data_IF_422545537250
#
_entry.id   IF_422545537250
#
_cell.length_a   1.000
_cell.length_b   1.000
_cell.length_c   1.000
_cell.angle_alpha   90.00
_cell.angle_beta   90.00
_cell.angle_gamma   90.00
#
_symmetry.space_group_name_H-M   'P 1'
#
loop_
_entity.id
_entity.type
_entity.pdbx_description
1 polymer ?
#
# COMPACT_ATOMS: atom_id res chain seq x y z
N UNK A 1 -4.09 13.75 20.53
CA UNK A 1 -2.65 14.21 20.44
C UNK A 1 -1.62 13.86 19.44
N UNK A 2 -1.21 14.92 18.31
CA UNK A 2 -0.64 13.70 17.23
C UNK A 2 0.37 13.62 17.57
N UNK A 3 0.69 12.67 16.45
CA UNK A 3 1.94 12.21 16.54
C UNK A 3 3.80 12.54 16.22
N UNK A 4 4.75 12.46 16.58
CA UNK A 4 5.98 13.13 17.22
C UNK A 4 6.73 11.89 15.90
N UNK A 5 8.15 12.61 15.54
CA UNK A 5 8.88 12.05 14.94
C UNK A 5 9.70 11.58 16.30
N UNK A 6 10.06 12.36 17.59
CA UNK A 6 11.16 11.55 18.58
C UNK A 6 9.94 10.51 18.91
N UNK A 7 8.43 9.97 18.78
CA UNK A 7 7.65 9.07 19.05
C UNK A 7 8.16 7.54 18.27
N UNK A 8 7.84 7.91 16.55
CA UNK A 8 8.43 7.20 16.04
C UNK A 8 10.14 6.41 15.97
N UNK A 9 11.39 8.02 16.20
CA UNK A 9 12.52 7.19 16.97
C UNK A 9 12.42 6.34 17.54
N UNK A 10 11.59 6.32 18.75
CA UNK A 10 11.65 5.35 19.99
C UNK A 10 10.93 4.33 19.84
N UNK A 11 10.33 3.86 18.61
CA UNK A 11 9.78 2.86 17.81
C UNK A 11 10.64 2.21 17.63
N UNK A 12 11.36 3.00 16.45
CA UNK A 12 12.54 2.35 15.40
C UNK A 12 13.70 2.05 16.07
N UNK A 13 13.89 2.35 17.90
CA UNK A 13 15.16 2.11 18.53
C UNK A 13 14.92 0.58 19.38
N UNK A 14 13.57 0.40 19.55
CA UNK A 14 12.87 -1.01 19.74
C UNK A 14 13.38 -2.25 19.11
N UNK A 15 13.54 -2.17 17.80
CA UNK A 15 13.83 -3.23 16.88
C UNK A 15 15.35 -2.76 16.62
N UNK A 16 15.98 -1.66 17.27
CA UNK A 16 17.49 -1.65 16.77
C UNK A 16 17.33 -1.14 15.67
N UNK A 17 16.38 -0.66 14.45
CA UNK A 17 17.14 -0.24 13.20
C UNK A 17 17.95 1.19 13.43
N UNK A 18 18.60 1.14 12.16
CA UNK A 18 19.57 2.12 12.02
C UNK A 18 18.41 3.52 11.06
N UNK A 19 18.56 4.65 11.46
CA UNK A 19 17.79 5.65 10.39
C UNK A 19 18.60 7.39 11.19
N UNK A 20 17.93 7.93 10.22
CA UNK A 20 18.43 9.67 10.30
C UNK A 20 17.32 10.20 10.15
N UNK A 21 17.25 11.14 11.16
CA UNK A 21 15.66 11.98 11.27
C UNK A 21 16.40 13.35 10.50
N UNK A 22 15.47 13.74 9.98
CA UNK A 22 15.25 15.40 8.81
C UNK A 22 14.31 16.03 9.12
N UNK A 23 14.58 16.53 10.33
CA UNK A 23 13.82 18.07 10.43
C UNK A 23 13.13 19.15 9.90
N UNK A 24 13.90 19.01 8.84
CA UNK A 24 13.06 20.57 7.50
C UNK A 24 11.92 20.00 6.79
N UNK A 25 11.97 18.27 6.67
CA UNK A 25 10.93 17.51 5.89
C UNK A 25 10.13 17.08 6.84
N UNK A 26 10.24 17.09 8.54
CA UNK A 26 9.23 16.42 9.18
C UNK A 26 9.27 14.81 9.14
N UNK A 27 10.68 14.58 8.66
CA UNK A 27 10.82 13.24 7.97
C UNK A 27 11.74 12.46 8.56
N UNK A 28 11.91 10.68 9.09
CA UNK A 28 13.08 9.81 9.35
C UNK A 28 12.92 8.95 8.28
N UNK A 29 14.35 9.20 7.77
CA UNK A 29 15.05 7.95 6.86
C UNK A 29 15.48 6.91 6.88
N UNK A 30 15.29 5.49 6.59
CA UNK A 30 15.50 4.27 7.48
C UNK A 30 16.23 3.82 5.87
N UNK A 31 17.13 3.17 6.31
CA UNK A 31 17.94 2.42 4.85
C UNK A 31 17.91 1.27 5.22
N UNK A 32 17.41 0.45 3.92
CA UNK A 32 16.94 -0.88 3.56
C UNK A 32 17.59 -1.51 2.30
N UNK A 33 18.08 -3.00 2.48
CA UNK A 33 17.60 -3.51 1.29
C UNK A 33 17.02 -4.65 0.82
N UNK A 34 16.62 -5.18 -0.08
CA UNK A 34 15.45 -6.17 -0.71
C UNK A 34 16.33 -6.90 -1.79
N UNK A 35 17.44 -7.77 -1.66
CA UNK A 35 18.52 -8.07 -2.40
C UNK A 35 17.56 -9.27 -2.62
N UNK A 36 16.58 -10.07 -3.17
CA UNK A 36 15.73 -10.86 -3.41
C UNK A 36 14.83 -10.09 -4.30
N UNK A 37 14.29 -9.24 -4.13
CA UNK A 37 13.43 -8.07 -5.16
C UNK A 37 14.19 -6.99 -6.15
N UNK A 38 15.75 -7.58 -6.12
CA UNK A 38 16.79 -7.12 -7.08
C UNK A 38 17.09 -5.38 -6.40
N UNK A 39 16.95 -5.16 -5.26
CA UNK A 39 17.21 -3.42 -4.86
C UNK A 39 18.18 -3.73 -3.48
N UNK A 40 19.28 -3.38 -4.43
CA UNK A 40 20.41 -3.14 -3.03
C UNK A 40 20.35 -2.45 -1.84
N UNK A 41 20.00 -1.17 -1.85
CA UNK A 41 19.88 0.01 -1.29
C UNK A 41 18.51 0.67 -1.92
N UNK A 42 17.64 0.61 -0.64
CA UNK A 42 16.33 1.68 -0.84
C UNK A 42 16.50 2.23 0.70
N UNK A 43 15.59 4.08 0.35
CA UNK A 43 15.41 4.64 1.36
C UNK A 43 14.32 4.06 2.04
N UNK A 44 13.65 4.09 2.95
CA UNK A 44 11.71 4.12 3.37
C UNK A 44 12.03 5.33 4.09
N UNK A 45 10.87 6.44 3.98
CA UNK A 45 10.95 7.27 4.34
C UNK A 45 9.47 7.58 5.11
N UNK A 46 10.10 7.80 6.33
CA UNK A 46 8.52 8.13 7.41
C UNK A 46 8.31 9.62 7.24
N UNK A 47 7.01 10.05 7.18
CA UNK A 47 7.02 11.10 6.91
C UNK A 47 5.97 11.78 7.84
N UNK A 48 5.39 12.61 8.54
CA UNK A 48 4.54 13.02 9.27
C UNK A 48 3.92 14.65 8.77
N UNK A 49 2.85 14.84 8.05
CA UNK A 49 2.56 15.91 7.65
C UNK A 49 1.27 16.20 8.72
N UNK A 50 0.57 17.72 8.38
CA UNK A 50 -0.18 18.30 8.80
C UNK A 50 -0.30 18.39 10.51
N UNK A 51 1.35 19.07 11.30
CA UNK A 51 1.90 18.54 12.61
C UNK A 51 1.79 17.27 13.20
N UNK A 52 1.76 15.92 12.33
CA UNK A 52 1.21 14.86 12.82
C UNK A 52 0.29 14.26 13.39
N UNK A 53 -0.49 15.01 12.36
CA UNK A 53 -2.40 14.35 12.14
C UNK A 53 -1.85 13.37 10.56
N UNK A 54 -1.66 13.61 9.86
CA UNK A 54 -1.57 12.80 9.24
C UNK A 54 -0.03 12.12 8.67
N UNK A 55 -0.06 10.68 8.61
CA UNK A 55 1.22 9.75 8.59
C UNK A 55 1.31 8.97 7.08
N UNK A 56 2.77 8.93 6.84
CA UNK A 56 3.19 8.45 5.72
C UNK A 56 4.22 7.51 5.43
N UNK A 57 4.40 6.80 5.03
CA UNK A 57 5.15 5.88 4.72
C UNK A 57 5.92 5.35 2.75
N UNK A 58 6.65 5.94 2.80
CA UNK A 58 7.06 6.07 0.85
C UNK A 58 8.23 5.16 0.91
N UNK A 59 8.45 4.93 -0.46
CA UNK A 59 9.81 3.78 -0.39
C UNK A 59 10.05 4.62 -1.93
N UNK A 60 10.30 5.84 -1.83
CA UNK A 60 10.78 6.54 -3.25
C UNK A 60 11.59 5.91 -4.13
N UNK A 61 11.66 6.05 -5.48
CA UNK A 61 12.29 5.80 -6.56
C UNK A 61 13.13 4.04 -7.03
N UNK A 62 11.87 3.42 -6.75
CA UNK A 62 11.68 2.04 -6.86
C UNK A 62 12.40 1.41 -7.95
N UNK A 63 11.43 2.16 -9.21
CA UNK A 63 11.96 2.17 -10.37
C UNK A 63 11.73 3.82 -11.13
N UNK A 64 11.94 3.99 -12.68
CA UNK A 64 11.64 4.59 -13.62
C UNK A 64 11.64 4.04 -14.57
N UNK A 65 10.56 4.71 -15.14
CA UNK A 65 9.77 4.24 -16.70
C UNK A 65 9.13 5.63 -17.28
N UNK A 66 10.29 6.64 -17.98
CA UNK A 66 8.98 7.98 -18.35
C UNK A 66 8.61 7.64 -19.78
N UNK A 67 9.10 7.04 -20.55
CA UNK A 67 8.20 6.27 -21.43
C UNK A 67 8.93 5.29 -22.33
N UNK A 68 8.17 4.13 -22.79
CA UNK A 68 8.04 2.78 -23.75
C UNK A 68 7.27 2.15 -23.88
N UNK A 69 7.34 0.68 -24.76
CA UNK A 69 6.40 0.04 -25.63
C UNK A 69 5.48 -0.31 -24.32
N UNK A 70 6.44 -0.92 -22.92
CA UNK A 70 5.30 -0.94 -22.30
C UNK A 70 4.96 -0.46 -20.88
N UNK A 71 4.86 1.13 -21.24
CA UNK A 71 3.92 1.85 -20.55
C UNK A 71 2.54 1.42 -19.79
N UNK A 72 1.91 1.24 -21.26
CA UNK A 72 0.03 0.79 -20.83
C UNK A 72 0.08 -1.09 -20.01
N UNK A 73 1.06 -1.79 -20.24
CA UNK A 73 0.77 -2.82 -19.29
C UNK A 73 1.30 -2.37 -18.06
N UNK A 74 2.18 -1.56 -18.01
CA UNK A 74 2.92 -1.08 -16.40
C UNK A 74 1.76 -0.60 -15.81
N UNK A 75 0.98 0.60 -16.41
CA UNK A 75 0.19 1.17 -15.33
C UNK A 75 -0.87 -0.07 -15.17
N UNK A 76 -1.46 -0.75 -15.74
CA UNK A 76 -2.48 -1.52 -15.70
C UNK A 76 -2.08 -2.30 -14.70
N UNK A 77 -0.78 -2.67 -14.76
CA UNK A 77 -0.63 -3.50 -13.47
C UNK A 77 -0.15 -2.87 -12.15
N UNK A 78 0.24 -1.56 -12.19
CA UNK A 78 0.48 -0.56 -11.07
C UNK A 78 -1.06 -0.97 -10.54
N UNK A 79 -2.03 -0.92 -10.88
CA UNK A 79 -3.52 -0.50 -10.75
C UNK A 79 -4.01 -2.28 -10.32
N UNK A 80 -3.76 -2.85 -10.56
CA UNK A 80 -4.08 -4.41 -10.30
C UNK A 80 -3.52 -4.21 -9.17
N UNK A 81 -2.11 -4.38 -8.79
CA UNK A 81 -1.49 -4.71 -7.38
C UNK A 81 -2.23 -3.44 -6.72
N UNK A 82 -2.36 -2.14 -6.56
CA UNK A 82 -3.30 -1.57 -5.96
C UNK A 82 -4.51 -1.99 -5.48
N UNK A 83 -5.02 -2.75 -6.64
CA UNK A 83 -6.43 -3.38 -5.77
C UNK A 83 -6.27 -4.92 -5.08
N UNK A 84 -5.30 -5.40 -5.39
CA UNK A 84 -4.62 -6.46 -4.52
C UNK A 84 -3.87 -6.12 -3.19
N UNK A 85 -4.04 -5.10 -2.88
CA UNK A 85 -3.13 -4.50 -2.12
C UNK A 85 -3.88 -3.47 -0.66
N UNK A 86 -3.91 -3.99 0.66
CA UNK A 86 -4.46 -3.07 1.54
C UNK A 86 -3.47 -1.76 1.97
N UNK A 87 -3.77 -0.94 1.94
CA UNK A 87 -3.64 0.33 2.20
C UNK A 87 -1.85 0.92 1.05
N UNK A 88 -1.96 0.23 0.57
CA UNK A 88 -0.64 0.62 -0.23
C UNK A 88 -1.42 1.18 -1.84
N UNK A 89 -0.33 2.24 -1.80
CA UNK A 89 -0.42 2.95 -3.25
C UNK A 89 0.44 2.69 -4.11
N UNK A 90 0.98 2.29 -5.41
CA UNK A 90 1.33 1.96 -5.94
C UNK A 90 1.45 3.43 -7.23
N UNK A 91 2.64 4.12 -7.06
CA UNK A 91 2.36 5.63 -7.71
C UNK A 91 2.77 5.51 -8.93
N UNK A 92 2.55 6.61 -9.94
CA UNK A 92 3.94 7.14 -11.11
C UNK A 92 3.72 8.49 -11.46
N UNK A 93 4.71 9.15 -11.07
CA UNK A 93 4.86 10.20 -11.48
C UNK A 93 5.61 10.70 -13.07
N UNK A 94 3.91 11.41 -13.57
CA UNK A 94 4.04 11.41 -15.09
C UNK A 94 5.04 12.47 -15.37
N UNK A 95 5.50 13.04 -15.21
CA UNK A 95 7.28 14.22 -15.08
C UNK A 95 8.29 13.41 -15.36
N UNK A 96 8.53 12.18 -14.77
CA UNK A 96 9.74 11.62 -14.95
C UNK A 96 9.24 10.39 -15.24
N UNK A 97 8.66 9.31 -14.97
CA UNK A 97 8.42 8.62 -14.70
C UNK A 97 8.82 7.48 -13.66
N UNK A 98 8.98 8.13 -12.31
CA UNK A 98 9.24 7.54 -11.20
C UNK A 98 8.04 6.65 -10.69
N UNK A 99 8.40 5.36 -9.88
CA UNK A 99 7.87 4.76 -9.81
C UNK A 99 7.81 4.56 -7.83
N UNK A 100 7.04 4.60 -7.27
CA UNK A 100 7.09 4.36 -5.92
C UNK A 100 6.43 3.85 -5.12
N UNK A 101 6.16 3.55 -3.82
CA UNK A 101 5.07 2.51 -2.98
C UNK A 101 5.18 3.79 -1.70
N UNK A 102 3.44 3.77 -1.69
CA UNK A 102 3.24 4.51 -0.53
C UNK A 102 2.38 4.29 0.13
N UNK A 103 2.10 3.87 1.63
CA UNK A 103 1.26 3.99 2.54
C UNK A 103 0.87 4.97 3.28
N UNK A 104 -0.35 5.86 3.47
CA UNK A 104 -0.50 6.34 4.43
C UNK A 104 -2.28 6.83 4.79
N UNK A 105 -2.39 7.32 6.42
CA UNK A 105 -3.85 6.97 6.45
C UNK A 105 -3.28 8.47 7.43
N UNK A 106 -4.49 9.28 7.31
CA UNK A 106 -4.77 10.08 9.02
C UNK A 106 -5.23 9.48 10.32
N UNK A 107 -4.54 10.45 11.13
CA UNK A 107 -4.67 9.77 13.00
C UNK A 107 -5.44 10.87 13.74
N UNK A 108 -5.37 11.81 13.14
CA UNK A 108 -6.18 13.26 13.76
C UNK A 108 -6.01 13.42 14.71
N UNK A 109 -6.86 12.80 15.84
CA UNK A 109 -7.27 12.53 17.49
C UNK A 109 -6.36 11.42 18.09
N UNK A 110 -6.22 10.34 17.37
CA UNK A 110 -5.45 9.29 17.54
C UNK A 110 -4.00 9.40 17.94
N UNK A 111 -3.35 8.54 18.72
CA UNK A 111 -2.46 8.60 19.11
C UNK A 111 -1.66 7.32 18.38
N UNK A 112 -0.29 7.52 17.50
CA UNK A 112 -0.46 6.28 16.82
C UNK A 112 0.42 5.36 18.16
N UNK A 113 -0.18 3.96 17.68
CA UNK A 113 0.89 2.70 18.43
C UNK A 113 1.87 2.31 17.95
N UNK A 114 2.26 2.04 18.62
CA UNK A 114 3.85 0.75 17.78
C UNK A 114 3.41 -0.35 17.34
N UNK A 115 2.59 -1.10 17.56
CA UNK A 115 2.12 -2.02 17.14
C UNK A 115 1.66 -1.47 15.37
N UNK A 116 0.62 -0.16 15.31
CA UNK A 116 0.14 0.63 13.93
C UNK A 116 1.14 0.54 13.05
N UNK A 117 2.64 1.17 13.84
CA UNK A 117 3.50 1.68 12.90
C UNK A 117 4.24 0.23 12.60
N UNK A 118 4.22 -0.41 13.16
CA UNK A 118 5.23 -1.85 12.35
C UNK A 118 4.49 -2.34 11.81
N UNK A 119 2.97 -2.62 11.94
CA UNK A 119 1.95 -3.21 10.95
C UNK A 119 2.57 -2.11 9.43
N UNK A 120 2.37 -0.97 9.37
CA UNK A 120 2.62 -0.40 8.26
C UNK A 120 3.61 -0.59 7.34
N UNK A 121 4.94 -0.68 8.85
CA UNK A 121 6.01 -0.42 7.98
C UNK A 121 6.67 -1.94 7.56
N UNK A 122 6.14 -2.88 8.43
CA UNK A 122 6.59 -4.51 8.12
C UNK A 122 5.42 -4.80 6.66
N UNK A 123 4.62 -4.22 7.10
CA UNK A 123 3.68 -4.36 5.55
C UNK A 123 4.38 -3.58 3.71
N UNK A 124 5.09 -2.47 4.40
CA UNK A 124 5.66 -1.67 3.33
C UNK A 124 6.74 -2.70 2.87
N UNK A 125 7.40 -3.21 3.53
CA UNK A 125 8.94 -3.67 3.47
C UNK A 125 8.84 -5.54 2.32
N UNK A 126 7.58 -5.83 3.13
CA UNK A 126 6.89 -7.13 2.38
C UNK A 126 6.48 -6.68 0.81
N UNK A 127 5.81 -5.33 0.49
CA UNK A 127 4.84 -5.20 -0.61
C UNK A 127 6.19 -5.17 -1.80
N UNK A 128 7.16 -4.47 -0.93
CA UNK A 128 8.59 -4.01 -2.36
C UNK A 128 9.15 -5.51 -2.71
N UNK A 129 9.46 -6.24 -1.56
CA UNK A 129 9.84 -7.15 -1.40
C UNK A 129 8.81 -8.26 -2.70
N UNK A 130 8.09 -8.83 -2.37
CA UNK A 130 6.95 -9.18 -3.09
C UNK A 130 6.50 -8.85 -4.48
N UNK A 131 6.54 -7.19 -4.94
CA UNK A 131 5.40 -7.00 -5.91
C UNK A 131 6.44 -6.28 -7.05
N UNK A 132 7.89 -5.42 -6.19
CA UNK A 132 9.13 -5.37 -6.76
C UNK A 132 9.28 -6.22 -8.27
N UNK A 133 9.52 -7.51 -7.82
CA UNK A 133 9.88 -8.30 -9.16
C UNK A 133 8.56 -8.60 -10.12
N UNK A 134 7.80 -8.38 -9.71
CA UNK A 134 6.37 -8.75 -10.72
C UNK A 134 6.53 -7.36 -11.53
N UNK A 135 7.11 -5.73 -10.93
CA UNK A 135 6.71 -4.92 -11.72
C UNK A 135 8.00 -4.31 -13.03
N UNK A 136 8.96 -5.25 -12.11
CA UNK A 136 10.64 -5.53 -12.95
C UNK A 136 9.96 -6.46 -14.42
N UNK A 137 9.33 -7.51 -14.39
CA UNK A 137 8.94 -8.12 -15.10
C UNK A 137 8.26 -7.68 -16.49
N UNK A 138 7.29 -6.47 -15.86
CA UNK A 138 6.82 -5.85 -17.00
C UNK A 138 7.21 -4.60 -17.74
N UNK A 139 8.32 -4.27 -16.58
CA UNK A 139 9.49 -3.27 -17.33
C UNK A 139 9.63 -3.51 -18.45
N UNK A 140 10.35 -5.22 -18.28
CA UNK A 140 11.77 -6.20 -19.26
C UNK A 140 10.88 -6.20 -20.46
N UNK A 141 9.38 -7.05 -20.17
CA UNK A 141 8.59 -7.75 -21.00
C UNK A 141 7.40 -7.50 -21.69
N UNK A 142 6.83 -6.30 -21.08
CA UNK A 142 5.05 -5.93 -21.14
C UNK A 142 4.41 -7.29 -20.90
N UNK A 143 4.96 -8.21 -20.17
CA UNK A 143 3.71 -9.16 -19.74
C UNK A 143 3.89 -9.16 -18.06
N UNK A 144 2.41 -9.04 -17.51
CA UNK A 144 2.20 -9.05 -16.12
C UNK A 144 2.21 -10.60 -16.17
N UNK A 145 3.19 -11.72 -14.71
CA UNK A 145 2.80 -13.00 -14.73
C UNK A 145 1.54 -13.08 -13.37
N UNK A 146 0.90 -11.95 -13.29
CA UNK A 146 -0.69 -11.97 -12.31
C UNK A 146 -0.09 -12.07 -11.18
N UNK A 147 -0.93 -12.02 -10.57
CA UNK A 147 -1.49 -12.45 -8.69
C UNK A 147 -0.56 -13.89 -8.26
N UNK A 148 -0.17 -13.70 -6.96
CA UNK A 148 0.33 -15.54 -6.37
C UNK A 148 -0.64 -15.59 -5.76
N UNK A 149 -1.14 -16.75 -6.30
CA UNK A 149 -2.41 -17.00 -5.35
C UNK A 149 -2.49 -17.16 -4.08
N UNK A 150 -2.86 -16.13 -3.35
CA UNK A 150 -3.46 -16.27 -2.06
C UNK A 150 -4.04 -15.18 -1.38
N UNK A 151 -5.38 -14.88 -1.45
CA UNK A 151 -6.02 -14.16 -0.75
C UNK A 151 -7.89 -13.85 -1.58
N UNK A 152 -8.58 -14.40 -1.14
CA UNK A 152 -9.83 -14.91 -1.37
C UNK A 152 -10.69 -13.20 -0.84
N UNK A 153 -11.38 -13.06 -2.25
CA UNK A 153 -11.61 -11.31 -2.25
C UNK A 153 -13.43 -11.17 -1.54
N UNK A 154 -13.42 -10.18 -0.80
CA UNK A 154 -14.89 -9.33 0.00
C UNK A 154 -15.75 -9.33 -1.30
N UNK A 155 -15.76 -9.23 -2.92
CA UNK A 155 -15.98 -9.15 -3.51
C UNK A 155 -17.13 -10.09 -4.13
N UNK A 156 -17.34 -11.07 -3.62
CA UNK A 156 -18.88 -12.00 -3.73
C UNK A 156 -19.69 -11.39 -2.30
N UNK A 157 -19.59 -10.73 -1.57
CA UNK A 157 -20.09 -10.24 -0.18
C UNK A 157 -21.25 -9.22 -0.97
N UNK A 158 -20.23 -8.25 -1.46
CA UNK A 158 -20.96 -6.89 -1.95
C UNK A 158 -21.95 -7.44 -3.56
N UNK A 159 -21.87 -8.68 -4.43
CA UNK A 159 -21.55 -9.14 -5.61
C UNK A 159 -23.13 -9.34 -4.99
N UNK A 160 -23.43 -10.51 -3.82
CA UNK A 160 -24.45 -11.04 -3.55
C UNK A 160 -25.53 -10.65 -2.92
N UNK A 161 -24.85 -9.33 -2.14
CA UNK A 161 -25.75 -8.14 -2.13
C UNK A 161 -26.82 -7.40 -2.72
N UNK A 162 -25.74 -6.99 -3.87
CA UNK A 162 -26.58 -6.28 -5.06
C UNK A 162 -27.15 -7.38 -5.92
N UNK A 163 -27.07 -8.38 -6.17
CA UNK A 163 -27.73 -9.40 -6.42
C UNK A 163 -29.32 -9.68 -5.95
N UNK A 164 -29.15 -9.24 -4.28
CA UNK A 164 -30.21 -9.16 -3.43
C UNK A 164 -31.51 -8.19 -3.80
N UNK A 165 -30.26 -7.31 -4.02
CA UNK A 165 -31.37 -5.59 -3.67
C UNK A 165 -31.84 -5.17 -5.81
N UNK A 166 -31.64 -6.10 -6.65
CA UNK A 166 -31.74 -6.30 -7.85
C UNK A 166 -33.13 -7.42 -8.14
N UNK A 167 -32.88 -8.22 -7.27
CA UNK A 167 -33.74 -9.14 -7.14
C UNK A 167 -35.24 -8.34 -6.29
N UNK A 168 -35.47 -7.55 -6.00
CA UNK A 168 -36.38 -7.17 -5.15
C UNK A 168 -37.15 -6.51 -5.88
N UNK A 169 -37.29 -5.94 -7.36
CA UNK A 169 -37.84 -5.76 -8.04
C UNK A 169 -39.06 -6.16 -9.07
N UNK A 170 -39.99 -7.11 -8.48
CA UNK A 170 -40.51 -7.80 -9.31
C UNK A 170 -41.53 -9.01 -8.65
N UNK A 171 -42.98 -8.91 -8.30
CA UNK A 171 -43.60 -9.74 -8.03
C UNK A 171 -43.14 -11.06 -7.23
N UNK A 172 -43.78 -11.09 -5.80
CA UNK A 172 -45.19 -12.07 -5.37
C UNK A 172 -44.87 -11.71 -3.86
N UNK A 173 -45.98 -11.66 -3.17
CA UNK A 173 -46.08 -11.91 -2.57
C UNK A 173 -46.24 -13.11 -1.28
N UNK A 174 -45.27 -13.28 -0.80
CA UNK A 174 -45.10 -14.55 0.66
C UNK A 174 -44.03 -15.01 0.35
N UNK A 175 -43.43 -15.48 2.17
CA UNK A 175 -42.69 -16.09 2.84
C UNK A 175 -41.37 -15.18 2.78
N UNK A 176 -41.22 -14.76 4.43
CA UNK A 176 -39.81 -14.28 4.59
C UNK A 176 -38.49 -14.74 5.24
N UNK A 177 -37.49 -14.84 4.02
CA UNK A 177 -36.18 -14.79 4.04
C UNK A 177 -35.71 -14.02 5.04
N UNK A 178 -35.53 -14.29 6.37
CA UNK A 178 -34.48 -13.33 7.02
C UNK A 178 -33.25 -13.35 6.80
N UNK A 179 -32.25 -11.98 6.20
CA UNK A 179 -30.84 -11.98 6.56
C UNK A 179 -29.71 -12.87 6.57
N UNK A 180 -28.98 -13.06 5.93
CA UNK A 180 -28.15 -14.12 6.37
C UNK A 180 -27.03 -13.10 7.99
N UNK A 181 -27.03 -13.88 8.97
CA UNK A 181 -26.32 -12.78 9.74
C UNK A 181 -25.27 -12.56 9.79
N UNK A 182 -24.47 -11.05 9.83
CA UNK A 182 -23.07 -10.93 9.39
C UNK A 182 -22.46 -11.32 10.68
N UNK A 183 -21.27 -11.81 10.00
CA UNK A 183 -20.23 -12.52 11.03
C UNK A 183 -19.26 -11.28 10.84
#
# INVERSE_FOLDING_TARGET
MATSLSQIEAFLTTRNLKFQRDEPRSSILVPFGFAEAGFDRVVVVVRLQENGEFFEIIVPNLFTYPDGPNKLPLMQTLLHISWETKMLQWEYDPSDGEIRATIEFPLEDAVMTSRQFFRAFDAMLQFVQVYGPRIRTVIETGSDPGRRPADTAPDELARSFLDYLHGSGGGDAGSGGKPPDAL
#
